data_IF_128093321556
#
_entry.id   IF_128093321556
#
_cell.length_a   1.000
_cell.length_b   1.000
_cell.length_c   1.000
_cell.angle_alpha   90.00
_cell.angle_beta   90.00
_cell.angle_gamma   90.00
#
_symmetry.space_group_name_H-M   'P 1'
#
loop_
_entity.id
_entity.type
_entity.pdbx_description
1 polymer ?
#
# COMPACT_ATOMS: atom_id res chain seq x y z
N UNK A 1 60.56 -41.45 -43.45
CA UNK A 1 60.34 -40.10 -43.35
C UNK A 1 58.81 -40.14 -43.22
N UNK A 2 58.38 -39.88 -41.80
CA UNK A 2 56.52 -39.29 -42.12
C UNK A 2 56.38 -37.78 -41.92
N UNK A 3 55.20 -37.14 -42.62
CA UNK A 3 54.76 -35.61 -42.12
C UNK A 3 54.15 -35.44 -40.92
N UNK A 4 54.70 -34.32 -40.67
CA UNK A 4 53.40 -34.08 -39.10
C UNK A 4 52.73 -33.21 -39.60
N UNK A 5 51.92 -33.56 -39.21
CA UNK A 5 50.44 -33.31 -38.99
C UNK A 5 50.43 -31.98 -38.36
N UNK A 6 50.23 -30.56 -38.56
CA UNK A 6 49.98 -29.14 -37.65
C UNK A 6 48.16 -29.17 -37.49
N UNK A 7 48.22 -29.36 -36.23
CA UNK A 7 46.39 -29.14 -35.99
C UNK A 7 46.48 -27.88 -35.60
N UNK A 8 45.89 -26.88 -36.39
CA UNK A 8 45.32 -25.53 -36.18
C UNK A 8 44.26 -25.96 -35.29
N UNK A 9 44.34 -25.33 -34.03
CA UNK A 9 43.46 -25.18 -33.10
C UNK A 9 43.25 -23.90 -32.99
N UNK A 10 41.32 -23.38 -33.25
CA UNK A 10 40.80 -22.48 -33.24
C UNK A 10 40.13 -22.08 -32.58
N UNK A 11 40.69 -21.42 -31.17
CA UNK A 11 39.90 -20.47 -30.01
C UNK A 11 38.72 -19.56 -30.55
N UNK A 12 37.37 -19.74 -30.24
CA UNK A 12 36.54 -19.00 -30.32
C UNK A 12 36.50 -18.03 -29.00
N UNK A 13 37.02 -16.99 -29.09
CA UNK A 13 36.56 -16.55 -27.72
C UNK A 13 35.51 -16.39 -27.68
N UNK A 14 33.96 -16.63 -27.04
CA UNK A 14 32.94 -16.09 -26.76
C UNK A 14 32.86 -14.73 -26.11
N UNK A 15 32.77 -13.53 -26.92
CA UNK A 15 31.90 -12.78 -26.39
C UNK A 15 31.19 -12.48 -25.74
N UNK A 16 30.97 -12.58 -24.26
CA UNK A 16 29.30 -12.64 -23.41
C UNK A 16 29.36 -10.60 -23.12
N UNK A 17 28.72 -11.13 -24.31
CA UNK A 17 27.36 -9.41 -24.11
C UNK A 17 26.92 -9.39 -22.91
N UNK A 18 27.21 -7.92 -21.99
CA UNK A 18 26.23 -7.84 -21.11
C UNK A 18 25.20 -6.81 -21.82
N UNK A 19 24.10 -7.46 -21.69
CA UNK A 19 22.48 -6.53 -21.71
C UNK A 19 22.76 -5.33 -20.68
N UNK A 20 22.74 -4.16 -21.20
CA UNK A 20 22.05 -3.10 -20.46
C UNK A 20 20.74 -3.60 -19.87
N UNK A 21 20.94 -3.44 -18.43
CA UNK A 21 19.57 -3.61 -17.26
C UNK A 21 18.67 -2.66 -17.37
N UNK A 22 17.54 -3.33 -18.27
CA UNK A 22 16.61 -2.32 -18.02
C UNK A 22 15.98 -1.56 -17.10
N UNK A 23 16.05 0.15 -17.30
CA UNK A 23 15.46 0.50 -16.21
C UNK A 23 14.24 0.24 -15.95
N UNK A 24 13.58 -0.02 -14.57
CA UNK A 24 12.15 -0.43 -14.51
C UNK A 24 11.33 0.96 -15.18
N UNK A 25 10.24 0.41 -16.21
CA UNK A 25 9.28 1.46 -16.59
C UNK A 25 8.40 2.20 -15.87
N UNK A 26 8.67 3.74 -15.40
CA UNK A 26 8.20 4.35 -14.57
C UNK A 26 6.40 3.75 -14.77
N UNK A 27 6.33 3.31 -13.50
CA UNK A 27 4.49 3.50 -13.40
C UNK A 27 3.51 4.64 -14.33
N UNK A 28 2.75 3.96 -14.96
CA UNK A 28 1.74 5.04 -15.45
C UNK A 28 0.98 5.90 -14.52
N UNK A 29 0.91 7.32 -15.11
CA UNK A 29 0.17 8.53 -14.05
C UNK A 29 -1.11 7.66 -13.50
N UNK A 30 -1.68 7.98 -12.22
CA UNK A 30 -2.54 7.07 -11.47
C UNK A 30 -3.77 7.29 -11.96
N UNK A 31 -4.70 6.79 -12.56
CA UNK A 31 -6.09 8.04 -12.83
C UNK A 31 -6.84 7.23 -11.67
N UNK A 32 -7.49 8.39 -11.08
CA UNK A 32 -8.57 8.28 -10.06
C UNK A 32 -9.93 8.16 -10.82
N UNK A 33 -9.93 7.99 -11.69
CA UNK A 33 -11.47 8.41 -12.48
C UNK A 33 -12.43 7.27 -12.75
N UNK A 34 -12.13 6.00 -12.22
CA UNK A 34 -12.91 4.83 -11.94
C UNK A 34 -13.35 4.66 -10.80
N UNK A 35 -12.89 5.45 -9.23
CA UNK A 35 -13.32 5.07 -8.12
C UNK A 35 -14.08 6.12 -7.59
N UNK A 36 -15.01 5.81 -6.49
CA UNK A 36 -16.09 6.55 -6.17
C UNK A 36 -15.28 8.05 -5.43
N UNK A 37 -16.14 8.80 -5.33
CA UNK A 37 -15.43 9.82 -4.56
C UNK A 37 -14.97 10.26 -3.81
N UNK A 38 -15.08 9.21 -2.73
CA UNK A 38 -14.94 9.38 -1.06
C UNK A 38 -13.37 8.59 -1.36
N UNK A 39 -12.81 7.52 -2.33
CA UNK A 39 -11.66 6.67 -2.83
C UNK A 39 -11.00 8.00 -3.30
N UNK A 40 -11.49 8.73 -4.21
CA UNK A 40 -10.53 9.57 -4.96
C UNK A 40 -10.51 10.88 -4.12
N UNK A 41 -10.82 10.94 -3.38
CA UNK A 41 -10.53 11.91 -1.84
C UNK A 41 -9.26 11.32 -1.62
N UNK A 42 -9.65 10.44 -0.66
CA UNK A 42 -8.11 9.68 -0.43
C UNK A 42 -7.11 9.35 -1.09
N UNK A 43 -6.90 9.03 -2.28
CA UNK A 43 -5.86 9.13 -3.29
C UNK A 43 -5.29 10.24 -3.96
N UNK A 44 -6.10 11.93 -3.84
CA UNK A 44 -5.40 12.90 -4.23
C UNK A 44 -4.83 13.14 -3.41
N UNK A 45 -5.25 12.94 -1.80
CA UNK A 45 -4.73 13.32 -0.78
C UNK A 45 -3.03 12.62 -0.28
N UNK A 46 -2.99 11.59 -1.18
CA UNK A 46 -1.51 10.96 -1.25
C UNK A 46 -0.70 11.78 -2.31
N UNK A 47 -1.32 11.44 -3.53
CA UNK A 47 -1.04 12.73 -4.50
C UNK A 47 -0.42 14.24 -4.18
N UNK A 48 -1.35 14.96 -3.34
CA UNK A 48 -1.02 16.39 -3.16
C UNK A 48 0.18 16.12 -2.00
N UNK A 49 -0.09 15.00 -1.51
CA UNK A 49 1.26 14.91 -0.45
C UNK A 49 2.75 14.89 -1.31
N UNK A 50 2.75 13.82 -1.80
CA UNK A 50 3.93 13.88 -2.87
C UNK A 50 4.30 15.36 -3.63
N UNK A 51 2.85 15.63 -4.04
CA UNK A 51 3.58 16.95 -4.54
C UNK A 51 4.18 18.05 -3.83
N UNK A 52 3.56 18.26 -2.26
CA UNK A 52 4.15 19.13 -1.48
C UNK A 52 5.21 18.97 -1.12
N UNK A 53 5.60 17.66 -0.97
CA UNK A 53 6.81 17.27 -0.35
C UNK A 53 8.10 17.70 -1.71
N UNK A 54 8.01 18.08 -3.11
CA UNK A 54 8.41 18.04 -3.91
C UNK A 54 9.29 16.38 -4.16
N UNK A 55 8.18 15.49 -4.34
CA UNK A 55 7.99 14.14 -4.56
C UNK A 55 7.59 13.45 -6.23
N UNK A 56 7.16 15.12 -6.71
CA UNK A 56 7.05 14.30 -7.95
C UNK A 56 5.03 13.64 -8.22
N UNK A 57 5.44 13.28 -9.12
CA UNK A 57 3.68 12.14 -9.39
C UNK A 57 3.68 11.08 -8.16
N UNK A 58 2.53 10.75 -8.06
CA UNK A 58 2.39 9.89 -6.98
C UNK A 58 2.22 8.32 -8.14
N UNK A 59 3.02 7.29 -7.28
CA UNK A 59 1.71 5.67 -8.03
C UNK A 59 1.61 5.07 -6.97
N UNK A 60 0.51 4.18 -7.14
CA UNK A 60 0.01 3.20 -6.33
C UNK A 60 0.04 1.55 -6.90
N UNK A 61 0.40 0.72 -5.98
CA UNK A 61 0.28 -0.54 -5.63
C UNK A 61 -1.17 -0.96 -6.51
N UNK A 62 -1.24 -2.14 -7.14
CA UNK A 62 -2.90 -2.28 -7.89
C UNK A 62 -3.34 -2.91 -6.72
N UNK A 63 -3.07 -3.56 -5.49
CA UNK A 63 -4.20 -3.87 -4.07
C UNK A 63 -4.17 -2.02 -3.14
N UNK A 64 -3.61 -1.20 -3.88
CA UNK A 64 -3.74 -0.17 -2.93
C UNK A 64 -5.27 0.16 -2.10
N UNK A 65 -5.82 0.27 -3.35
CA UNK A 65 -7.58 0.25 -3.27
C UNK A 65 -8.35 -0.97 -3.09
N UNK A 66 -8.85 -1.46 -1.94
CA UNK A 66 -9.42 -3.31 -2.04
C UNK A 66 -10.54 -3.02 -1.85
N UNK A 67 -11.65 -3.39 -2.07
CA UNK A 67 -13.20 -3.55 -2.11
C UNK A 67 -13.19 -4.50 -1.07
N UNK A 68 -14.24 -4.65 0.11
CA UNK A 68 -15.42 -5.97 0.90
C UNK A 68 -15.99 -5.34 1.57
N UNK A 69 -17.04 -5.94 1.54
CA UNK A 69 -18.67 -5.85 2.56
C UNK A 69 -17.97 -5.73 3.69
N UNK A 70 -17.53 -4.71 4.70
CA UNK A 70 -17.06 -4.48 5.55
C UNK A 70 -18.29 -4.03 6.65
N UNK A 71 -19.22 -3.46 6.07
CA UNK A 71 -20.52 -3.73 7.33
C UNK A 71 -21.80 -4.28 7.54
N UNK A 72 -21.22 -5.53 6.68
CA UNK A 72 -22.46 -6.80 5.99
C UNK A 72 -23.25 -6.22 5.64
N UNK A 73 -23.64 -4.86 5.24
CA UNK A 73 -25.11 -4.61 4.66
C UNK A 73 -25.46 -4.82 2.62
N UNK A 74 -24.19 -5.58 2.24
CA UNK A 74 -24.10 -5.91 0.95
C UNK A 74 -23.37 -5.27 -0.02
N UNK A 75 -23.16 -4.10 0.18
CA UNK A 75 -22.35 -2.75 -0.22
C UNK A 75 -21.04 -2.82 0.04
N UNK A 76 -20.10 -2.80 -1.33
CA UNK A 76 -18.94 -2.01 -1.87
C UNK A 76 -18.68 -1.41 -0.47
N UNK A 77 -17.58 -1.30 0.61
CA UNK A 77 -16.76 -1.00 1.20
C UNK A 77 -15.24 -0.91 0.47
N UNK A 78 -14.02 0.36 1.19
CA UNK A 78 -13.20 0.69 0.43
C UNK A 78 -12.50 0.83 1.67
N UNK A 79 -10.89 -0.64 1.36
CA UNK A 79 -9.88 -0.14 2.21
C UNK A 79 -8.93 0.62 1.13
N UNK A 80 -7.99 1.83 1.94
CA UNK A 80 -7.21 2.54 0.70
C UNK A 80 -5.47 2.15 1.84
N UNK A 81 -4.44 1.11 1.58
CA UNK A 81 -3.86 0.50 1.74
C UNK A 81 -2.43 1.45 1.18
N UNK A 82 -1.88 2.83 2.02
CA UNK A 82 -0.83 3.15 1.69
C UNK A 82 0.69 2.96 1.59
N UNK A 83 0.94 1.57 1.97
CA UNK A 83 2.06 0.95 2.29
C UNK A 83 3.29 0.84 1.42
N UNK A 84 2.75 0.61 0.01
CA UNK A 84 3.09 0.30 -0.92
C UNK A 84 3.33 2.09 -2.53
N UNK A 85 2.73 2.70 -1.82
CA UNK A 85 2.99 4.11 -2.14
C UNK A 85 4.14 4.98 -2.17
N UNK A 86 4.58 4.95 -3.83
CA UNK A 86 5.67 6.02 -4.46
C UNK A 86 5.89 6.93 -4.77
N UNK A 87 6.27 7.98 -4.31
CA UNK A 87 6.23 9.37 -5.14
C UNK A 87 8.00 9.51 -6.11
N UNK A 88 7.59 9.41 -7.17
CA UNK A 88 8.39 9.70 -8.29
C UNK A 88 9.52 10.39 -8.10
N UNK A 89 9.85 11.69 -7.63
CA UNK A 89 11.28 12.20 -7.79
C UNK A 89 11.74 12.14 -5.95
N UNK A 90 11.05 11.56 -5.10
CA UNK A 90 11.33 11.33 -3.56
C UNK A 90 10.45 10.11 -2.89
N UNK A 91 11.20 9.61 -2.06
CA UNK A 91 10.65 8.74 -1.12
C UNK A 91 9.91 9.47 -0.17
N UNK A 92 8.87 9.66 -0.28
CA UNK A 92 8.00 10.09 0.70
C UNK A 92 7.08 9.16 1.93
N UNK A 93 7.24 8.48 2.84
CA UNK A 93 6.96 8.11 3.81
C UNK A 93 5.44 8.31 4.44
N UNK A 94 4.75 7.37 3.54
CA UNK A 94 3.32 7.51 3.93
C UNK A 94 3.28 6.35 4.91
N UNK A 95 4.67 5.79 5.84
CA UNK A 95 4.95 4.98 6.48
C UNK A 95 6.26 5.38 7.59
N UNK A 96 6.03 5.11 8.63
CA UNK A 96 6.91 5.40 9.83
C UNK A 96 7.10 4.02 10.78
N UNK A 97 7.57 4.98 12.30
CA UNK A 97 7.64 3.82 13.16
C UNK A 97 5.95 3.22 13.45
N UNK A 98 4.80 4.39 13.90
CA UNK A 98 3.93 3.64 13.99
C UNK A 98 3.14 2.91 12.64
N UNK A 99 3.62 2.32 11.57
CA UNK A 99 3.12 2.11 10.65
C UNK A 99 2.71 2.63 9.09
N UNK A 100 1.90 2.38 8.69
CA UNK A 100 1.43 3.17 7.33
C UNK A 100 0.18 3.44 7.37
N UNK A 101 -0.09 4.70 6.41
CA UNK A 101 -1.47 5.30 6.54
C UNK A 101 -2.25 4.10 5.78
N UNK A 102 -3.85 3.58 6.75
CA UNK A 102 -5.01 3.68 6.17
C UNK A 102 -6.13 4.22 6.35
N UNK A 103 -6.42 3.97 5.25
CA UNK A 103 -7.74 4.74 5.20
C UNK A 103 -9.23 3.23 5.08
N UNK A 104 -10.01 3.42 6.07
CA UNK A 104 -11.64 2.49 5.63
C UNK A 104 -12.68 3.49 5.38
N UNK A 105 -13.21 3.19 4.25
CA UNK A 105 -14.02 3.97 3.68
C UNK A 105 -15.22 3.31 3.87
N UNK A 106 -16.40 3.93 4.30
CA UNK A 106 -17.87 2.85 4.19
C UNK A 106 -18.77 3.39 3.18
N UNK A 107 -19.78 2.43 2.71
CA UNK A 107 -20.58 2.92 1.58
C UNK A 107 -21.72 3.50 2.72
N UNK A 108 -22.41 4.43 2.62
CA UNK A 108 -23.30 4.19 3.20
C UNK A 108 -24.81 4.20 2.65
N UNK A 109 -26.31 4.18 3.15
CA UNK A 109 -27.63 4.16 2.51
C UNK A 109 -27.64 4.90 0.89
N UNK A 110 -27.14 5.52 1.15
CA UNK A 110 -27.54 6.58 0.32
C UNK A 110 -26.53 6.97 -0.66
N UNK A 111 -25.54 6.07 -1.00
CA UNK A 111 -24.39 5.51 -1.58
C UNK A 111 -23.06 6.76 -1.84
N UNK A 112 -23.52 7.53 -0.97
CA UNK A 112 -21.87 8.02 -0.30
C UNK A 112 -21.44 7.91 0.32
N UNK A 113 -20.17 8.01 0.01
CA UNK A 113 -18.73 7.45 1.06
C UNK A 113 -18.48 7.80 2.28
N UNK A 114 -18.48 7.56 2.78
CA UNK A 114 -17.46 8.07 4.35
C UNK A 114 -16.08 7.61 4.88
N UNK A 115 -15.58 8.49 5.00
CA UNK A 115 -14.43 7.99 5.93
C UNK A 115 -14.65 7.33 7.37
N UNK A 116 -14.18 6.58 7.67
CA UNK A 116 -14.70 6.05 9.65
C UNK A 116 -13.45 6.05 10.22
N UNK A 117 -11.92 5.48 9.51
CA UNK A 117 -11.06 5.13 10.02
C UNK A 117 -10.06 5.71 8.87
N UNK A 118 -8.94 6.86 9.50
CA UNK A 118 -8.14 7.10 9.16
C UNK A 118 -6.57 7.36 9.75
N UNK A 119 -5.89 6.40 9.81
CA UNK A 119 -4.44 6.30 10.71
C UNK A 119 -3.53 5.63 10.32
N UNK A 120 -2.15 5.61 11.09
CA UNK A 120 -1.22 4.92 10.74
C UNK A 120 -1.41 3.39 11.39
N UNK A 121 -1.20 2.33 10.44
CA UNK A 121 -1.12 0.47 11.61
C UNK A 121 0.01 0.07 10.99
N UNK A 122 0.39 -1.23 11.83
CA UNK A 122 1.51 -1.40 11.99
C UNK A 122 1.53 -2.99 10.34
N UNK A 123 -0.29 -3.04 11.05
CA UNK A 123 -0.52 -4.68 10.01
C UNK A 123 -1.64 -4.79 10.15
N UNK A 124 -2.73 -5.11 9.76
CA UNK A 124 -4.20 -5.45 10.13
C UNK A 124 -4.42 -6.29 9.16
N UNK A 125 -5.98 -7.03 9.75
CA UNK A 125 -6.31 -7.98 9.39
C UNK A 125 -7.55 -7.99 9.26
N UNK A 126 -8.56 -8.93 8.24
CA UNK A 126 -9.76 -8.60 8.21
C UNK A 126 -11.02 -9.88 8.41
N UNK A 127 -10.92 -10.06 9.85
CA UNK A 127 -11.47 -11.30 10.51
C UNK A 127 -13.04 -11.40 9.72
N UNK A 128 -13.86 -12.90 9.61
CA UNK A 128 -14.75 -12.60 9.07
C UNK A 128 -15.94 -12.66 10.75
N UNK A 129 -17.13 -11.97 10.65
CA UNK A 129 -17.99 -11.66 11.64
C UNK A 129 -19.24 -12.20 10.79
N UNK A 130 -20.15 -12.74 11.79
CA UNK A 130 -21.29 -13.23 11.40
C UNK A 130 -22.02 -12.06 10.78
N UNK A 131 -22.63 -10.72 10.69
CA UNK A 131 -23.10 -9.66 10.29
C UNK A 131 -22.50 -8.93 9.37
N UNK A 132 -20.77 -8.40 10.31
CA UNK A 132 -19.62 -7.24 9.91
C UNK A 132 -18.82 -8.07 10.18
N UNK A 133 -17.62 -7.44 9.25
CA UNK A 133 -15.81 -7.64 9.25
C UNK A 133 -15.60 -6.95 10.75
N UNK A 134 -14.76 -7.94 11.05
CA UNK A 134 -13.87 -7.42 12.12
C UNK A 134 -12.81 -7.14 11.93
N UNK A 135 -12.06 -6.13 12.09
CA UNK A 135 -10.44 -6.15 11.58
C UNK A 135 -9.72 -5.76 12.50
N UNK A 136 -8.46 -6.60 12.92
CA UNK A 136 -7.21 -6.60 13.73
C UNK A 136 -6.51 -5.83 13.44
N UNK A 137 -6.02 -4.42 14.08
CA UNK A 137 -5.06 -3.41 13.88
C UNK A 137 -3.87 -4.14 14.72
N UNK A 138 -2.82 -4.54 13.94
CA UNK A 138 -1.64 -3.95 14.88
C UNK A 138 -1.00 -2.83 14.87
N UNK A 139 -1.15 -2.31 16.29
CA UNK A 139 -0.41 -0.94 16.35
C UNK A 139 0.82 -0.75 16.92
N UNK A 140 1.24 0.63 17.28
CA UNK A 140 2.15 0.86 17.70
C UNK A 140 2.19 1.01 19.26
N UNK A 141 3.11 0.31 20.56
CA UNK A 141 2.92 0.19 21.59
C UNK A 141 2.29 1.33 22.55
N UNK A 142 2.67 2.14 21.69
CA UNK A 142 2.08 3.89 22.40
C UNK A 142 0.80 3.32 22.74
N UNK A 143 -0.14 2.98 21.87
CA UNK A 143 -1.78 2.80 21.82
C UNK A 143 -2.03 1.56 22.95
N UNK A 144 -1.19 1.00 23.39
CA UNK A 144 -1.73 0.48 24.51
C UNK A 144 -1.09 0.58 25.54
N UNK A 145 -0.47 1.54 25.98
CA UNK A 145 -0.02 1.69 27.25
C UNK A 145 1.87 1.98 27.51
N UNK A 146 2.39 1.09 26.54
CA UNK A 146 3.71 0.53 26.53
C UNK A 146 4.79 1.91 25.57
N UNK A 147 5.52 1.30 25.89
CA UNK A 147 6.82 2.31 25.72
C UNK A 147 7.57 1.93 24.66
N UNK A 148 8.18 2.50 23.39
CA UNK A 148 8.87 1.84 22.34
C UNK A 148 8.20 1.00 21.23
N UNK A 149 8.77 -0.02 20.63
CA UNK A 149 8.78 -0.25 19.76
C UNK A 149 7.94 -2.12 19.70
N UNK A 150 7.52 -2.24 20.85
CA UNK A 150 6.94 -3.77 20.50
C UNK A 150 5.03 -3.26 19.99
N UNK A 151 5.31 -4.29 18.90
CA UNK A 151 3.18 -3.56 18.67
C UNK A 151 2.35 -4.42 19.52
N UNK A 152 0.78 -3.67 19.19
CA UNK A 152 -0.30 -4.15 20.41
C UNK A 152 -1.35 -4.02 19.57
N UNK A 153 -2.18 -5.16 19.81
CA UNK A 153 -3.67 -5.36 18.71
C UNK A 153 -4.82 -4.93 19.40
N UNK A 154 -5.96 -4.23 18.97
CA UNK A 154 -6.93 -3.97 18.95
C UNK A 154 -7.66 -4.35 17.66
N UNK A 155 -9.34 -5.05 18.11
CA UNK A 155 -9.74 -5.51 17.10
C UNK A 155 -10.95 -4.44 17.19
N UNK A 156 -11.75 -3.83 15.58
CA UNK A 156 -12.89 -3.20 15.44
C UNK A 156 -13.66 -3.67 14.42
N UNK A 157 -15.25 -3.90 14.87
CA UNK A 157 -16.32 -4.52 14.10
C UNK A 157 -16.03 -2.82 13.12
N UNK A 158 -16.69 -3.02 11.82
CA UNK A 158 -16.32 -1.91 11.41
C UNK A 158 -18.01 -1.59 10.72
N UNK A 159 -18.22 0.29 11.39
CA UNK A 159 -19.55 0.30 11.25
C UNK A 159 -18.98 1.70 10.50
N UNK A 160 -20.21 2.54 9.92
CA UNK A 160 -20.80 4.15 9.82
C UNK A 160 -20.21 4.63 10.78
N UNK A 161 -20.16 4.79 11.77
CA UNK A 161 -19.30 5.37 12.77
C UNK A 161 -18.08 5.56 12.54
N UNK A 162 -17.68 6.93 12.78
CA UNK A 162 -15.98 7.16 12.76
C UNK A 162 -15.16 6.74 14.09
N UNK A 163 -14.14 6.03 13.84
CA UNK A 163 -13.67 5.63 15.20
C UNK A 163 -11.35 6.03 14.99
N UNK A 164 -11.31 5.99 16.02
CA UNK A 164 -9.61 6.03 16.50
C UNK A 164 -9.38 5.70 17.36
N UNK A 165 -7.99 5.21 17.06
CA UNK A 165 -7.02 4.39 18.50
C UNK A 165 -6.59 5.67 19.72
N UNK A 166 -6.64 5.82 20.70
CA UNK A 166 -6.37 6.80 21.29
C UNK A 166 -4.85 6.05 22.41
N UNK A 167 -3.68 6.42 22.29
CA UNK A 167 -3.13 6.38 23.29
C UNK A 167 -3.44 6.91 24.84
N UNK A 168 -3.26 5.22 25.98
CA UNK A 168 -3.74 5.92 27.42
C UNK A 168 -3.04 7.21 27.43
N UNK A 169 -3.88 7.93 28.46
CA UNK A 169 -3.04 8.97 28.84
C UNK A 169 -2.27 8.69 30.56
#
# INVERSE_FOLDING_TARGET
MSPLKLILVITAALAAGSAPAQEPAKPPPFDAGNYPSGVRKALRYANDECTRQGGGAVSFAPDTVRKFDLTGDGRDDYIVDFRETVCADREVAYCGTGGCRLDILVTLPNGKIRSVFSDRVRAYEILAGEVARIIRFELHGSYCGGHGNPSCYKSRRITAKKFQFKEPK
#
